data_IF_550513678747
#
_entry.id   IF_550513678747
#
_cell.length_a   1.000
_cell.length_b   1.000
_cell.length_c   1.000
_cell.angle_alpha   90.00
_cell.angle_beta   90.00
_cell.angle_gamma   90.00
#
_symmetry.space_group_name_H-M   'P 1'
#
loop_
_entity.id
_entity.type
_entity.pdbx_description
1 polymer ?
#
# COMPACT_ATOMS: atom_id res chain seq x y z
N UNK A 1 -8.98 -8.39 -21.13
CA UNK A 1 -7.84 -8.03 -21.57
C UNK A 1 -6.99 -8.04 -21.19
N UNK A 2 -5.63 -8.40 -21.55
CA UNK A 2 -4.33 -7.68 -20.33
C UNK A 2 -3.66 -7.29 -21.96
N UNK A 3 -2.66 -6.61 -20.94
CA UNK A 3 -1.19 -5.67 -22.29
C UNK A 3 -0.30 -6.12 -21.83
N UNK A 4 0.94 -6.61 -22.19
CA UNK A 4 2.07 -7.10 -22.33
C UNK A 4 3.08 -6.13 -22.70
N UNK A 5 3.74 -5.23 -21.78
CA UNK A 5 5.74 -4.77 -22.64
C UNK A 5 6.83 -5.59 -21.51
N UNK A 6 7.46 -5.09 -22.90
CA UNK A 6 8.68 -5.52 -22.39
C UNK A 6 9.40 -4.53 -22.28
N UNK A 7 10.52 -4.56 -20.83
CA UNK A 7 11.53 -3.43 -20.02
C UNK A 7 12.78 -4.26 -19.63
N UNK A 8 13.36 -3.20 -19.46
CA UNK A 8 15.19 -4.03 -19.90
C UNK A 8 15.82 -4.04 -18.55
N UNK A 9 14.84 -3.71 -17.94
CA UNK A 9 15.62 -3.63 -16.28
C UNK A 9 14.58 -3.12 -14.98
N UNK A 10 14.88 -3.74 -13.82
CA UNK A 10 13.88 -3.03 -12.71
C UNK A 10 13.76 -1.96 -12.36
N UNK A 11 14.56 -0.87 -12.96
CA UNK A 11 14.38 0.62 -13.16
C UNK A 11 13.49 0.92 -13.78
N UNK A 12 13.30 0.76 -15.02
CA UNK A 12 12.29 0.72 -16.04
C UNK A 12 10.81 -0.09 -15.67
N UNK A 13 10.92 -1.29 -14.85
CA UNK A 13 9.95 -1.85 -14.89
C UNK A 13 9.14 -0.62 -13.91
N UNK A 14 9.58 -0.23 -12.38
CA UNK A 14 9.28 0.98 -11.30
C UNK A 14 8.76 2.03 -11.89
N UNK A 15 9.76 2.27 -12.72
CA UNK A 15 9.71 3.72 -13.82
C UNK A 15 7.82 3.73 -14.41
N UNK A 16 7.70 2.78 -15.16
CA UNK A 16 6.93 2.44 -15.76
C UNK A 16 5.56 2.28 -14.98
N UNK A 17 5.56 1.36 -13.47
CA UNK A 17 4.31 0.85 -12.84
C UNK A 17 4.01 2.77 -12.15
N UNK A 18 5.32 3.20 -11.62
CA UNK A 18 4.60 4.59 -10.73
C UNK A 18 3.98 5.69 -11.91
N UNK A 19 4.10 5.42 -13.50
CA UNK A 19 3.57 6.71 -14.35
C UNK A 19 2.60 6.39 -14.44
N UNK A 20 2.02 4.54 -14.59
CA UNK A 20 1.00 4.58 -15.26
C UNK A 20 -0.30 3.34 -14.23
N UNK A 21 0.29 3.07 -13.35
CA UNK A 21 -0.17 2.51 -12.09
C UNK A 21 -1.63 3.17 -11.28
N UNK A 22 -3.08 2.65 -11.05
CA UNK A 22 -3.74 3.42 -10.27
C UNK A 22 -3.55 3.69 -8.71
N UNK A 23 -2.16 2.84 -8.61
CA UNK A 23 -1.74 2.99 -7.31
C UNK A 23 -1.99 1.74 -6.47
N UNK A 24 -3.01 0.93 -7.21
CA UNK A 24 -3.50 -0.40 -6.28
C UNK A 24 -2.77 -1.61 -5.44
N UNK A 25 -2.63 -2.12 -6.56
CA UNK A 25 -1.69 -3.30 -6.34
C UNK A 25 -0.73 -3.88 -7.24
N UNK A 26 0.51 -4.05 -6.78
CA UNK A 26 1.37 -4.45 -7.71
C UNK A 26 2.30 -5.32 -7.59
N UNK A 27 3.01 -6.21 -8.44
CA UNK A 27 3.64 -7.52 -7.64
C UNK A 27 5.13 -7.46 -8.64
N UNK A 28 6.10 -8.50 -7.72
CA UNK A 28 7.50 -8.65 -8.71
C UNK A 28 7.33 -10.29 -8.30
N UNK A 29 7.86 -10.75 -9.45
CA UNK A 29 8.19 -12.01 -9.05
C UNK A 29 9.84 -12.39 -9.64
N UNK A 30 10.36 -12.63 -8.99
CA UNK A 30 12.10 -12.15 -8.81
C UNK A 30 13.05 -13.62 -7.74
N UNK A 31 13.72 -14.08 -7.73
CA UNK A 31 14.83 -14.82 -6.95
C UNK A 31 16.29 -13.84 -6.25
N UNK A 32 15.98 -12.81 -6.94
CA UNK A 32 16.95 -11.95 -6.68
C UNK A 32 16.13 -10.62 -5.22
N UNK A 33 16.86 -11.24 -4.13
CA UNK A 33 16.57 -10.62 -2.71
C UNK A 33 16.59 -9.19 -2.87
N UNK A 34 17.29 -8.92 -3.40
CA UNK A 34 18.40 -6.67 -4.03
C UNK A 34 17.41 -6.39 -4.58
N UNK A 35 16.90 -7.19 -5.30
CA UNK A 35 15.49 -6.65 -6.76
C UNK A 35 14.60 -6.91 -5.87
N UNK A 36 13.81 -7.48 -5.22
CA UNK A 36 12.33 -7.43 -4.40
C UNK A 36 12.29 -6.98 -3.63
N UNK A 37 13.44 -6.37 -2.61
CA UNK A 37 13.56 -5.57 -1.65
C UNK A 37 13.94 -3.84 -2.36
N UNK A 38 14.22 -3.49 -3.25
CA UNK A 38 14.00 -2.86 -4.12
C UNK A 38 12.68 -2.03 -4.50
N UNK A 39 12.45 -3.09 -5.13
CA UNK A 39 10.87 -3.01 -5.81
C UNK A 39 9.80 -2.71 -4.91
N UNK A 40 9.74 -3.90 -3.31
CA UNK A 40 9.07 -3.00 -3.03
C UNK A 40 8.85 -1.88 -1.94
N UNK A 41 10.17 -1.40 -2.21
CA UNK A 41 10.26 0.40 -1.08
C UNK A 41 10.15 1.17 -2.57
N UNK A 42 10.39 1.26 -3.53
CA UNK A 42 10.41 2.38 -4.88
C UNK A 42 9.05 2.14 -5.65
N UNK A 43 8.29 1.01 -5.23
CA UNK A 43 6.99 0.93 -6.35
C UNK A 43 5.77 1.88 -5.09
N UNK A 44 4.84 2.87 -5.66
CA UNK A 44 4.69 3.68 -4.61
C UNK A 44 2.88 3.49 -4.97
N UNK A 45 2.53 1.61 -4.45
CA UNK A 45 1.17 1.83 -4.61
C UNK A 45 0.58 0.93 -3.43
N UNK A 46 -0.72 0.85 -2.85
CA UNK A 46 -1.51 0.31 -1.75
C UNK A 46 -0.79 -0.66 -1.38
N UNK A 47 -0.49 -1.49 -2.20
CA UNK A 47 0.01 -3.04 -1.83
C UNK A 47 0.88 -3.37 -3.10
N UNK A 48 2.26 -3.80 -2.45
CA UNK A 48 2.89 -4.24 -3.17
C UNK A 48 3.53 -5.84 -2.88
N UNK A 49 4.01 -7.01 -3.57
CA UNK A 49 3.99 -8.45 -3.21
C UNK A 49 5.34 -8.29 -4.14
N UNK A 50 5.80 -9.79 -3.21
CA UNK A 50 7.11 -10.28 -4.01
C UNK A 50 6.81 -11.84 -4.02
N UNK A 51 6.98 -12.43 -4.89
CA UNK A 51 6.58 -13.43 -5.38
C UNK A 51 5.06 -14.31 -5.06
N UNK A 52 4.07 -13.02 -4.92
CA UNK A 52 2.80 -13.47 -4.50
C UNK A 52 1.55 -12.71 -5.39
N UNK A 53 0.40 -13.44 -5.25
CA UNK A 53 -0.64 -12.86 -6.18
C UNK A 53 -1.10 -11.74 -6.27
N UNK A 54 -1.30 -10.91 -6.99
CA UNK A 54 -1.94 -9.33 -6.95
C UNK A 54 -3.38 -9.60 -6.35
N UNK A 55 -4.13 -10.72 -6.62
CA UNK A 55 -5.13 -11.04 -6.08
C UNK A 55 -5.65 -10.93 -4.33
N UNK A 56 -4.22 -11.48 -3.40
CA UNK A 56 -4.37 -11.00 -2.44
C UNK A 56 -4.36 -9.68 -1.38
N UNK A 57 -4.49 -8.86 -2.28
CA UNK A 57 -4.95 -7.65 -1.66
C UNK A 57 -5.92 -7.34 -1.75
N UNK A 58 -6.95 -8.03 -0.48
CA UNK A 58 -8.23 -7.86 0.02
C UNK A 58 -8.20 -8.23 1.73
N UNK A 59 -9.22 -7.40 2.65
CA UNK A 59 -8.97 -7.42 3.65
C UNK A 59 -9.37 -8.19 4.48
N UNK A 60 -9.42 -9.64 4.41
CA UNK A 60 -9.81 -11.23 4.47
C UNK A 60 -8.46 -11.92 4.50
N UNK A 61 -8.07 -11.48 2.97
CA UNK A 61 -6.68 -11.97 3.33
C UNK A 61 -5.65 -11.97 4.12
N UNK A 62 -5.97 -9.82 4.52
CA UNK A 62 -4.88 -9.60 5.68
C UNK A 62 -5.46 -9.75 7.01
N UNK A 63 -6.38 -10.62 7.10
CA UNK A 63 -6.75 -10.81 8.54
C UNK A 63 -7.16 -9.80 9.00
N UNK A 64 -7.91 -8.68 8.35
CA UNK A 64 -9.11 -7.53 8.78
C UNK A 64 -10.28 -8.47 9.32
N UNK A 65 -10.41 -9.90 8.71
CA UNK A 65 -12.12 -9.51 8.83
C UNK A 65 -13.08 -9.42 8.54
N UNK A 66 -13.25 -8.30 7.86
CA UNK A 66 -14.11 -7.40 6.86
C UNK A 66 -13.15 -6.53 5.82
N UNK A 67 -13.99 -6.01 4.43
CA UNK A 67 -12.97 -4.79 3.91
C UNK A 67 -14.67 -4.13 3.28
N UNK A 68 -14.18 -2.53 3.88
CA UNK A 68 -15.31 -1.99 3.48
C UNK A 68 -15.08 -1.49 1.88
N UNK A 69 -13.64 -1.11 1.94
CA UNK A 69 -13.40 -1.00 0.43
C UNK A 69 -11.79 -1.42 0.06
N UNK A 70 -10.68 -0.54 -0.81
CA UNK A 70 -9.27 -0.29 -1.13
C UNK A 70 -9.01 1.15 -1.34
N UNK A 71 -8.50 2.01 -0.47
CA UNK A 71 -8.04 2.99 -0.29
C UNK A 71 -6.76 2.64 -1.49
N UNK A 72 -6.52 4.07 -2.44
CA UNK A 72 -5.56 4.02 -3.14
C UNK A 72 -4.56 5.20 -2.54
N UNK A 73 -5.17 6.39 -1.63
CA UNK A 73 -5.18 7.99 -1.17
C UNK A 73 -4.02 7.41 -0.20
N UNK A 74 -3.20 8.26 -0.02
CA UNK A 74 -2.07 8.60 0.61
C UNK A 74 -2.37 8.82 2.20
N UNK A 75 -3.31 9.11 2.28
CA UNK A 75 -3.90 10.60 3.87
C UNK A 75 -5.15 9.21 3.96
N UNK A 76 -4.80 9.41 5.47
CA UNK A 76 -5.66 8.03 6.26
C UNK A 76 -5.65 7.07 6.53
N UNK A 77 -5.86 6.33 5.27
CA UNK A 77 -6.56 5.23 5.14
C UNK A 77 -5.64 4.61 3.57
N UNK A 78 -4.49 3.34 3.26
CA UNK A 78 -4.31 3.08 2.30
C UNK A 78 -4.04 1.35 2.00
N UNK A 79 -4.95 1.05 1.28
CA UNK A 79 -4.78 -0.58 1.18
C UNK A 79 -6.57 -0.57 1.48
N UNK A 80 -6.41 -2.42 1.66
CA UNK A 80 -7.58 -2.65 1.95
C UNK A 80 -7.75 -2.07 3.22
N UNK A 81 -9.19 -1.62 4.08
CA UNK A 81 -9.66 -0.82 4.75
C UNK A 81 -10.78 -1.57 5.63
N UNK A 82 -10.84 -1.53 6.75
CA UNK A 82 -12.06 -1.53 7.87
C UNK A 82 -12.26 -1.02 8.98
N UNK A 83 -12.61 -1.80 9.92
CA UNK A 83 -12.95 -0.62 10.96
C UNK A 83 -12.40 0.32 11.50
N UNK A 84 -11.14 -0.30 11.88
CA UNK A 84 -9.90 0.94 12.50
C UNK A 84 -9.65 2.32 11.63
N UNK A 85 -9.54 1.65 10.36
CA UNK A 85 -9.75 3.23 9.40
C UNK A 85 -10.92 3.76 9.60
N UNK A 86 -12.29 3.29 10.00
CA UNK A 86 -13.34 4.46 9.94
C UNK A 86 -13.59 5.09 11.27
N UNK A 87 -12.31 5.26 12.21
CA UNK A 87 -12.19 6.05 13.42
C UNK A 87 -11.32 7.41 13.32
N UNK A 88 -11.55 8.17 14.50
CA UNK A 88 -10.85 9.15 14.44
C UNK A 88 -9.86 9.36 15.28
N UNK A 89 -9.33 10.37 16.09
CA UNK A 89 -8.30 10.44 16.84
C UNK A 89 -8.78 11.77 17.56
N UNK A 90 -9.06 11.81 18.72
CA UNK A 90 -8.89 12.94 19.61
C UNK A 90 -8.07 13.01 20.84
N UNK A 91 -7.76 13.84 21.33
CA UNK A 91 -6.86 14.44 22.29
C UNK A 91 -7.57 14.80 23.61
N UNK A 92 -7.50 13.75 24.94
CA UNK A 92 -8.02 14.84 26.32
C UNK A 92 -7.19 14.71 26.92
N UNK A 93 -7.23 15.49 27.51
CA UNK A 93 -6.58 16.95 28.55
C UNK A 93 -6.66 16.93 29.65
N UNK A 94 -6.45 16.50 30.66
CA UNK A 94 -6.72 16.44 32.13
C UNK A 94 -6.18 17.79 32.87
N UNK A 95 -6.54 18.98 32.79
CA UNK A 95 -5.95 19.86 33.79
C UNK A 95 -6.08 20.27 35.13
N UNK A 96 -5.33 20.51 35.87
CA UNK A 96 -4.85 21.09 37.55
C UNK A 96 -4.69 22.48 37.84
N UNK A 97 -4.60 23.42 36.84
CA UNK A 97 -3.86 24.38 37.19
C UNK A 97 -3.03 25.17 35.96
N UNK A 98 -2.87 24.19 34.58
CA UNK A 98 -1.63 24.62 33.99
C UNK A 98 -2.11 26.11 33.42
N UNK A 99 -0.75 26.80 32.92
CA UNK A 99 -0.95 28.29 32.89
C UNK A 99 -0.26 28.22 31.41
N UNK A 100 -0.89 28.60 30.14
CA UNK A 100 0.40 28.82 29.21
C UNK A 100 0.89 30.77 29.18
N UNK A 101 1.57 30.91 29.15
CA UNK A 101 1.92 32.40 28.74
C UNK A 101 1.86 32.96 27.59
#
# INVERSE_FOLDING_TARGET
CIAIRIVSDLEEAIAHINRYSTRNTEAIVTENEANARRFLRAVDSATVFWNASTRFSDGGEFGFGAEMGISTQKLHCRGPFALAELTSSKYEVIGNGQVRG
#
